data_IF_966842762196
#
_entry.id   IF_966842762196
#
_cell.length_a   1.000
_cell.length_b   1.000
_cell.length_c   1.000
_cell.angle_alpha   90.00
_cell.angle_beta   90.00
_cell.angle_gamma   90.00
#
_symmetry.space_group_name_H-M   'P 1'
#
loop_
_entity.id
_entity.type
_entity.pdbx_description
1 polymer ?
#
# COMPACT_ATOMS: atom_id res chain seq x y z
N UNK A 1 -17.16 13.32 -12.10
CA UNK A 1 -16.12 12.54 -11.85
C UNK A 1 -14.74 12.62 -12.71
N UNK A 2 -13.81 13.01 -11.92
CA UNK A 2 -12.53 13.42 -12.41
C UNK A 2 -11.77 12.05 -12.66
N UNK A 3 -11.92 11.66 -14.33
CA UNK A 3 -10.85 10.79 -15.15
C UNK A 3 -9.61 10.74 -14.48
N UNK A 4 -9.52 9.77 -13.48
CA UNK A 4 -8.03 9.13 -12.81
C UNK A 4 -6.85 8.70 -13.70
N UNK A 5 -5.89 9.60 -13.70
CA UNK A 5 -5.28 8.73 -14.64
C UNK A 5 -4.49 7.71 -14.11
N UNK A 6 -4.47 6.52 -15.17
CA UNK A 6 -4.15 5.11 -14.48
C UNK A 6 -2.57 5.38 -15.14
N UNK A 7 -1.69 6.10 -15.61
CA UNK A 7 -0.66 5.83 -16.46
C UNK A 7 0.33 7.19 -15.93
N UNK A 8 1.43 7.56 -15.33
CA UNK A 8 2.01 9.04 -15.09
C UNK A 8 2.74 8.77 -16.73
N UNK A 9 3.18 8.19 -17.39
CA UNK A 9 3.55 8.19 -18.79
C UNK A 9 3.95 7.13 -19.43
N UNK A 10 3.74 7.14 -21.04
CA UNK A 10 3.83 6.08 -21.81
C UNK A 10 5.19 5.38 -21.35
N UNK A 11 6.31 6.32 -21.14
CA UNK A 11 7.30 5.40 -21.09
C UNK A 11 7.89 4.85 -19.91
N UNK A 12 6.99 4.93 -18.90
CA UNK A 12 6.87 4.31 -17.43
C UNK A 12 6.14 3.19 -17.80
N UNK A 13 5.22 3.00 -18.51
CA UNK A 13 4.35 2.14 -19.19
C UNK A 13 5.59 1.02 -20.12
N UNK A 14 6.13 1.57 -20.98
CA UNK A 14 6.81 0.81 -21.70
C UNK A 14 8.16 -0.30 -21.08
N UNK A 15 8.80 0.58 -20.31
CA UNK A 15 10.21 0.38 -19.57
C UNK A 15 9.66 -0.84 -18.44
N UNK A 16 8.98 -0.03 -17.32
CA UNK A 16 8.30 -0.31 -16.29
C UNK A 16 7.06 -0.98 -16.13
N UNK A 17 6.37 -1.24 -16.79
CA UNK A 17 4.98 -2.01 -16.49
C UNK A 17 4.04 -0.95 -15.12
N UNK A 18 4.23 0.44 -16.03
CA UNK A 18 3.37 1.13 -14.60
C UNK A 18 2.00 1.24 -15.19
N UNK A 19 1.22 0.50 -14.74
CA UNK A 19 -0.40 0.81 -14.71
C UNK A 19 -0.25 1.07 -13.43
N UNK A 20 -1.55 2.35 -12.99
CA UNK A 20 -2.39 2.50 -11.44
C UNK A 20 -3.37 1.40 -11.44
N UNK A 21 -3.99 0.49 -10.32
CA UNK A 21 -4.78 -0.18 -10.16
C UNK A 21 -6.26 1.10 -10.19
N UNK A 22 -7.30 1.11 -10.83
CA UNK A 22 -8.70 1.94 -10.50
C UNK A 22 -9.20 1.50 -8.80
N UNK A 23 -9.09 2.37 -8.11
CA UNK A 23 -9.38 2.42 -7.04
C UNK A 23 -10.60 1.47 -6.18
N UNK A 24 -12.19 1.64 -7.54
CA UNK A 24 -12.98 0.60 -7.56
C UNK A 24 -12.62 -0.48 -7.75
N UNK A 25 -11.61 -0.85 -8.81
CA UNK A 25 -10.89 -1.83 -8.66
C UNK A 25 -10.37 -2.96 -7.69
N UNK A 26 -9.32 -2.32 -6.73
CA UNK A 26 -8.74 -2.77 -5.97
C UNK A 26 -9.53 -3.09 -4.64
N UNK A 27 -11.04 -2.44 -4.44
CA UNK A 27 -11.85 -3.22 -3.71
C UNK A 27 -13.16 -3.95 -4.68
N UNK A 28 -12.45 -4.55 -5.43
CA UNK A 28 -12.96 -5.53 -5.83
C UNK A 28 -12.34 -6.85 -5.52
N UNK A 29 -10.89 -6.36 -6.17
CA UNK A 29 -9.78 -7.49 -5.61
C UNK A 29 -9.85 -7.85 -3.86
N UNK A 30 -9.90 -6.93 -3.27
CA UNK A 30 -9.90 -7.16 -1.43
C UNK A 30 -11.08 -8.09 -0.97
N UNK A 31 -12.16 -7.89 -2.11
CA UNK A 31 -13.35 -8.61 -1.76
C UNK A 31 -13.23 -9.60 -1.81
N UNK A 32 -13.27 -10.01 -3.03
CA UNK A 32 -13.24 -11.10 -3.44
C UNK A 32 -11.74 -12.29 -2.47
N UNK A 33 -10.58 -11.70 -2.49
CA UNK A 33 -9.74 -12.30 -1.26
C UNK A 33 -10.37 -12.33 -0.11
N UNK A 34 -10.99 -11.45 0.91
CA UNK A 34 -11.33 -11.64 2.03
C UNK A 34 -12.98 -12.70 1.67
N UNK A 35 -13.18 -13.27 0.56
CA UNK A 35 -14.64 -14.04 0.80
C UNK A 35 -13.79 -15.40 1.04
N UNK A 36 -13.13 -15.71 0.79
CA UNK A 36 -11.82 -17.02 0.49
C UNK A 36 -11.13 -17.43 1.57
N UNK A 37 -10.82 -15.99 2.80
CA UNK A 37 -9.75 -16.39 2.94
C UNK A 37 -10.15 -16.25 4.90
N UNK A 38 -9.08 -16.68 5.80
CA UNK A 38 -9.28 -17.14 7.02
C UNK A 38 -8.23 -15.72 7.51
N UNK A 39 -8.11 -14.96 7.13
CA UNK A 39 -7.22 -13.63 7.47
C UNK A 39 -7.93 -12.75 8.27
N UNK A 40 -7.26 -12.70 9.10
CA UNK A 40 -7.38 -12.05 10.54
C UNK A 40 -7.18 -10.52 10.01
N UNK A 41 -7.91 -8.98 10.61
CA UNK A 41 -7.60 -7.65 10.28
C UNK A 41 -6.00 -7.30 10.71
N UNK A 42 -5.33 -8.03 12.15
CA UNK A 42 -3.92 -8.45 12.18
C UNK A 42 -3.35 -9.08 11.67
N UNK A 43 -3.35 -9.88 11.01
CA UNK A 43 -2.77 -9.97 9.66
C UNK A 43 -1.85 -9.23 9.02
N UNK A 44 -0.39 -9.64 8.45
CA UNK A 44 0.34 -8.61 7.96
C UNK A 44 -0.42 -9.36 6.22
N UNK A 45 -0.33 -7.61 5.47
CA UNK A 45 -0.50 -7.71 4.13
C UNK A 45 0.37 -6.77 3.64
N UNK A 46 1.18 -7.56 2.21
CA UNK A 46 2.29 -7.15 1.53
C UNK A 46 1.97 -6.98 0.43
N UNK A 47 2.13 -5.77 -0.24
CA UNK A 47 2.57 -5.79 -1.88
C UNK A 47 3.62 -5.27 -2.52
N UNK A 48 3.93 -5.68 -3.22
CA UNK A 48 5.40 -5.76 -3.53
C UNK A 48 5.78 -5.13 -4.68
N UNK A 49 4.22 -4.22 -5.46
CA UNK A 49 4.54 -3.29 -6.58
C UNK A 49 3.23 -2.51 -5.90
N UNK A 50 3.65 -1.74 -5.02
CA UNK A 50 1.95 -0.93 -4.48
C UNK A 50 2.16 0.09 -4.96
N UNK A 51 2.93 0.61 -5.68
CA UNK A 51 2.45 1.66 -7.10
C UNK A 51 1.87 2.85 -5.78
N UNK A 52 1.30 3.71 -6.26
CA UNK A 52 0.53 5.44 -5.54
C UNK A 52 -0.59 4.63 -4.03
N UNK A 53 -0.39 2.99 -3.72
CA UNK A 53 -0.80 2.55 -3.00
C UNK A 53 -2.39 2.36 -3.20
N UNK A 54 -2.66 2.24 -3.96
CA UNK A 54 -4.81 1.44 -4.21
C UNK A 54 -5.01 0.15 -3.55
N UNK A 55 -4.11 -0.78 -3.75
CA UNK A 55 -4.72 -2.04 -2.97
C UNK A 55 -4.20 -1.77 -1.56
N UNK A 56 -3.52 -1.39 -0.97
CA UNK A 56 -2.76 -0.97 0.31
C UNK A 56 -4.04 -0.26 1.12
N UNK A 57 -4.61 0.80 0.03
CA UNK A 57 -5.49 1.80 0.85
C UNK A 57 -6.89 0.71 0.80
N UNK A 58 -7.24 0.28 0.08
CA UNK A 58 -8.25 -0.19 0.14
C UNK A 58 -8.29 -1.53 1.48
N UNK A 59 -6.98 -2.15 1.59
CA UNK A 59 -6.64 -2.69 2.71
C UNK A 59 -6.91 -2.11 4.35
N UNK A 60 -6.08 -0.82 3.93
CA UNK A 60 -6.26 0.07 5.70
C UNK A 60 -7.80 0.35 5.68
N UNK A 61 -8.80 0.58 5.14
CA UNK A 61 -9.84 1.11 5.42
C UNK A 61 -10.76 -0.03 5.94
N UNK A 62 -10.45 -1.46 5.37
CA UNK A 62 -11.21 -2.73 5.76
C UNK A 62 -10.29 -2.50 7.13
N UNK A 63 -9.11 -2.99 7.36
CA UNK A 63 -8.80 -3.22 8.78
C UNK A 63 -9.42 -1.94 9.64
N UNK A 64 -9.13 -0.75 9.63
CA UNK A 64 -10.17 -0.03 10.20
C UNK A 64 -11.34 0.11 10.62
N UNK A 65 -12.14 -0.44 9.55
CA UNK A 65 -13.45 -0.87 9.69
C UNK A 65 -14.01 -2.13 10.34
N UNK A 66 -12.64 -2.79 10.75
CA UNK A 66 -13.00 -4.43 11.18
C UNK A 66 -12.33 -4.21 12.55
N UNK A 67 -11.88 -2.48 13.10
CA UNK A 67 -11.89 -2.53 14.32
C UNK A 67 -10.16 -2.33 14.89
N UNK A 68 -9.43 -2.64 14.02
CA UNK A 68 -7.61 -2.22 14.28
C UNK A 68 -8.11 -0.72 14.36
N UNK A 69 -7.15 -0.09 15.14
CA UNK A 69 -6.89 1.54 15.13
C UNK A 69 -6.27 2.15 13.87
N UNK A 70 -6.28 3.51 13.41
CA UNK A 70 -5.37 3.98 12.44
C UNK A 70 -3.89 3.21 12.58
N UNK A 71 -3.02 3.53 13.66
CA UNK A 71 -1.95 3.08 13.78
C UNK A 71 -1.38 1.67 13.72
N UNK A 72 -2.62 0.76 14.42
CA UNK A 72 -2.58 -0.60 14.11
C UNK A 72 -2.70 -1.07 12.56
N UNK A 73 -3.58 -0.74 11.69
CA UNK A 73 -4.29 -0.79 10.69
C UNK A 73 -2.72 -0.53 9.71
N UNK A 74 -2.27 0.65 9.99
CA UNK A 74 -1.13 0.95 9.30
C UNK A 74 0.72 0.08 9.46
N UNK A 75 0.15 -0.15 10.77
CA UNK A 75 1.67 -1.27 11.16
C UNK A 75 1.35 -2.67 10.51
N UNK A 76 0.52 -3.55 10.28
CA UNK A 76 0.35 -4.42 9.41
C UNK A 76 -0.02 -4.51 7.88
N UNK A 77 0.96 -3.36 6.95
CA UNK A 77 0.38 -3.12 6.08
C UNK A 77 1.58 -2.83 5.39
N UNK A 78 2.79 -3.82 4.63
CA UNK A 78 3.87 -3.60 3.95
C UNK A 78 3.82 -3.11 2.47
N UNK A 79 4.65 -2.55 1.70
CA UNK A 79 4.24 -2.07 0.70
C UNK A 79 6.06 -1.41 -0.17
N UNK A 80 6.33 -1.74 -0.88
CA UNK A 80 7.62 -1.89 -2.16
C UNK A 80 7.00 -1.64 -3.09
N UNK A 81 7.99 -0.41 -3.66
CA UNK A 81 7.75 -0.19 -5.27
C UNK A 81 9.21 0.69 -5.30
N UNK A 82 9.50 0.12 -7.13
CA UNK A 82 10.67 0.76 -7.31
C UNK A 82 11.02 2.10 -7.62
N UNK A 83 9.64 2.88 -7.91
CA UNK A 83 10.06 4.55 -7.86
C UNK A 83 9.75 5.39 -6.82
N UNK A 84 10.40 5.89 -6.29
CA UNK A 84 10.72 6.97 -5.37
C UNK A 84 9.03 7.85 -5.36
N UNK A 85 8.91 8.12 -6.32
CA UNK A 85 7.48 9.50 -6.20
C UNK A 85 6.25 8.57 -5.78
N UNK A 86 6.22 7.23 -6.26
CA UNK A 86 5.02 6.16 -6.28
C UNK A 86 5.25 6.22 -4.50
N UNK A 87 6.86 5.52 -3.97
CA UNK A 87 6.62 5.20 -2.68
C UNK A 87 6.07 6.28 -1.81
N UNK A 88 6.39 7.85 -2.14
CA UNK A 88 5.78 9.08 -1.55
C UNK A 88 4.34 9.59 -1.57
N UNK A 89 4.29 9.14 -2.78
CA UNK A 89 2.46 9.72 -3.07
C UNK A 89 1.90 8.50 -2.33
N UNK A 90 2.05 6.84 -2.10
CA UNK A 90 1.64 5.78 -1.47
C UNK A 90 1.60 6.46 -0.15
N UNK A 91 2.77 6.59 0.56
CA UNK A 91 2.47 7.19 1.81
C UNK A 91 1.50 8.10 2.48
N UNK A 92 1.63 9.58 1.73
CA UNK A 92 0.69 10.20 1.85
C UNK A 92 -0.77 9.88 1.54
N UNK A 93 -1.47 9.09 0.35
CA UNK A 93 -2.45 8.77 0.49
C UNK A 93 -3.43 7.70 1.24
N UNK A 94 -2.07 6.88 2.16
CA UNK A 94 -2.71 5.93 3.60
C UNK A 94 -2.41 7.36 4.32
N UNK A 95 -1.73 7.89 4.64
CA UNK A 95 -1.89 8.71 5.85
C UNK A 95 -3.42 9.77 5.27
N UNK A 96 -3.36 9.90 4.72
CA UNK A 96 -4.69 10.87 4.37
C UNK A 96 -5.89 9.74 4.49
N UNK A 97 -6.31 8.78 4.16
CA UNK A 97 -6.90 7.71 4.22
C UNK A 97 -7.57 7.43 5.70
N UNK A 98 -6.25 7.54 6.03
CA UNK A 98 -6.16 7.41 7.89
C UNK A 98 -6.76 8.46 8.32
N UNK A 99 -6.75 9.76 8.01
CA UNK A 99 -6.41 10.92 8.79
C UNK A 99 -5.33 10.78 9.80
N UNK A 100 -4.74 10.91 9.45
CA UNK A 100 -3.30 10.69 9.91
C UNK A 100 -1.96 12.03 9.70
N UNK A 101 -2.41 12.80 9.36
CA UNK A 101 -1.40 13.73 7.97
C UNK A 101 -0.54 14.40 8.88
N UNK A 102 -0.63 14.60 10.11
CA UNK A 102 -0.56 15.44 10.90
C UNK A 102 0.25 14.33 12.19
N UNK A 103 0.00 13.04 12.21
CA UNK A 103 0.64 12.09 13.40
C UNK A 103 1.57 11.53 13.17
N UNK A 104 2.56 11.93 14.03
CA UNK A 104 3.64 11.67 13.89
C UNK A 104 4.14 9.77 14.03
N UNK A 105 3.09 9.50 14.72
CA UNK A 105 3.57 7.76 15.10
C UNK A 105 2.68 7.12 13.81
N UNK A 106 1.88 7.63 13.20
CA UNK A 106 1.62 7.13 11.96
C UNK A 106 2.76 7.60 10.65
N UNK A 107 3.05 8.44 10.95
CA UNK A 107 3.60 9.29 9.65
C UNK A 107 5.36 7.80 9.80
N UNK A 108 5.77 8.16 10.84
CA UNK A 108 6.55 6.87 11.24
C UNK A 108 6.64 5.35 10.78
N UNK A 109 5.53 5.16 10.71
CA UNK A 109 4.72 3.91 10.70
C UNK A 109 4.65 3.83 9.06
N UNK A 110 4.41 4.56 8.22
CA UNK A 110 4.85 4.99 6.73
C UNK A 110 5.98 4.59 6.40
N UNK A 111 6.84 5.70 7.06
CA UNK A 111 7.77 5.63 6.49
C UNK A 111 8.69 4.41 6.39
N UNK A 112 8.83 3.35 7.65
CA UNK A 112 9.33 1.94 8.01
C UNK A 112 8.55 1.16 7.31
N UNK A 113 7.04 1.45 6.56
CA UNK A 113 6.65 -0.29 6.25
C UNK A 113 6.21 -0.11 4.37
N UNK A 114 6.82 1.49 4.31
CA UNK A 114 6.41 1.73 2.71
C UNK A 114 7.83 2.37 2.14
N UNK A 115 8.41 1.46 1.67
CA UNK A 115 9.57 1.72 1.15
C UNK A 115 10.12 1.65 -0.34
N UNK A 116 10.70 2.56 -0.85
CA UNK A 116 11.74 2.11 -2.27
C UNK A 116 12.49 0.79 -2.03
N UNK A 117 12.34 0.04 -2.63
CA UNK A 117 13.11 -1.30 -3.48
C UNK A 117 12.69 -2.08 -4.77
N UNK A 118 13.54 -2.54 -4.39
CA UNK A 118 13.95 -3.81 -6.10
C UNK A 118 12.81 -4.93 -5.31
N UNK A 119 12.17 -5.71 -5.41
CA UNK A 119 11.48 -7.38 -4.77
C UNK A 119 11.74 -7.71 -5.33
N UNK A 120 12.71 -8.05 -6.76
CA UNK A 120 13.31 -9.31 -7.70
C UNK A 120 14.12 -9.57 -7.22
N UNK A 121 15.17 -8.63 -6.41
CA UNK A 121 16.61 -9.06 -6.31
C UNK A 121 16.73 -9.26 -4.89
N UNK A 122 16.24 -8.28 -4.14
CA UNK A 122 16.00 -8.35 -2.32
C UNK A 122 14.68 -9.28 -1.74
N UNK A 123 15.01 -9.87 -0.76
CA UNK A 123 14.07 -10.86 -0.28
C UNK A 123 13.50 -9.78 0.84
N UNK A 124 12.40 -10.37 1.17
CA UNK A 124 11.64 -9.83 2.65
C UNK A 124 12.17 -9.24 3.93
N UNK A 125 12.81 -10.12 4.02
CA UNK A 125 13.86 -10.11 5.32
C UNK A 125 15.21 -8.53 5.15
N UNK A 126 15.54 -9.09 4.03
CA UNK A 126 16.44 -7.50 4.21
C UNK A 126 15.87 -6.14 3.56
N UNK A 127 14.43 -6.33 2.92
CA UNK A 127 13.39 -5.13 2.79
C UNK A 127 12.84 -4.68 3.98
N UNK A 128 12.96 -5.65 4.56
CA UNK A 128 11.98 -5.91 6.51
C UNK A 128 12.80 -6.01 7.58
N UNK A 129 13.66 -5.22 8.06
CA UNK A 129 14.65 -6.24 8.67
C UNK A 129 14.11 -6.53 10.16
N UNK A 130 13.08 -5.44 10.40
CA UNK A 130 12.35 -5.16 11.86
C UNK A 130 10.94 -5.92 11.73
N UNK A 131 10.46 -6.76 10.55
CA UNK A 131 9.09 -7.36 10.52
C UNK A 131 10.04 -8.93 10.70
N UNK A 132 10.95 -9.10 10.14
CA UNK A 132 11.41 -11.02 10.04
C UNK A 132 12.30 -10.61 10.79
#
# INVERSE_FOLDING_TARGET
MTKKNLIKTQKRVRENGEVFTPPDFAKIILAKWMHTSTRKPKDVFVDLQCGQGSLLGAVLEWKIKNGLSREEALSTILGVDIAQDNVDECRLNLLVLANAEQDEICTNIVLNNIIQGDSVQKSLHELFPKVY
#
